data_IF_329974658104
#
_entry.id   IF_329974658104
#
_cell.length_a   1.000
_cell.length_b   1.000
_cell.length_c   1.000
_cell.angle_alpha   90.00
_cell.angle_beta   90.00
_cell.angle_gamma   90.00
#
_symmetry.space_group_name_H-M   'P 1'
#
loop_
_entity.id
_entity.type
_entity.pdbx_description
1 polymer ?
#
# COMPACT_ATOMS: atom_id res chain seq x y z
N UNK A 1 -53.62 -15.56 25.93
CA UNK A 1 -52.95 -14.53 25.51
C UNK A 1 -51.48 -14.75 26.09
N UNK A 2 -50.43 -15.53 25.66
CA UNK A 2 -48.81 -15.42 26.26
C UNK A 2 -47.98 -14.71 24.98
N UNK A 3 -47.55 -13.30 26.10
CA UNK A 3 -46.97 -12.20 25.51
C UNK A 3 -45.47 -12.55 25.66
N UNK A 4 -44.82 -13.07 24.34
CA UNK A 4 -43.13 -13.03 24.46
C UNK A 4 -42.46 -12.04 24.27
N UNK A 5 -41.76 -11.84 25.86
CA UNK A 5 -41.08 -10.83 25.91
C UNK A 5 -39.92 -11.16 25.26
N UNK A 6 -39.17 -10.41 23.45
CA UNK A 6 -38.79 -10.86 23.37
C UNK A 6 -36.87 -10.23 23.47
N UNK A 7 -37.53 -9.46 24.40
CA UNK A 7 -35.92 -8.37 24.55
C UNK A 7 -35.85 -9.12 26.28
N UNK A 8 -34.76 -8.97 26.13
CA UNK A 8 -33.82 -9.88 27.68
C UNK A 8 -32.87 -8.55 27.92
N UNK A 9 -33.30 -7.56 28.47
CA UNK A 9 -32.41 -6.73 29.21
C UNK A 9 -30.56 -7.25 29.78
N UNK A 10 -29.91 -7.55 28.98
CA UNK A 10 -28.18 -7.51 30.04
C UNK A 10 -27.80 -6.21 30.63
N UNK A 11 -27.55 -5.68 31.50
CA UNK A 11 -26.38 -4.47 32.26
C UNK A 11 -24.93 -5.61 32.23
N UNK A 12 -24.48 -5.04 31.03
CA UNK A 12 -22.91 -5.37 30.64
C UNK A 12 -22.26 -4.21 31.31
N UNK A 13 -21.04 -4.58 32.25
CA UNK A 13 -20.28 -3.54 32.89
C UNK A 13 -18.97 -3.41 32.05
N UNK A 14 -19.29 -2.18 30.92
CA UNK A 14 -18.55 -1.46 30.20
C UNK A 14 -17.32 -1.33 30.75
N UNK A 15 -15.97 -1.72 30.54
CA UNK A 15 -15.04 -0.81 31.07
C UNK A 15 -15.22 0.94 31.16
N UNK A 16 -14.54 1.64 32.40
CA UNK A 16 -14.77 3.40 32.48
C UNK A 16 -14.36 4.16 31.18
N UNK A 17 -15.79 4.68 30.86
CA UNK A 17 -15.28 5.27 29.29
C UNK A 17 -13.94 6.15 28.99
N UNK A 18 -12.89 5.87 29.85
CA UNK A 18 -12.16 6.21 29.18
C UNK A 18 -11.17 5.16 28.69
N UNK A 19 -11.70 4.05 29.13
CA UNK A 19 -10.51 2.68 28.47
C UNK A 19 -11.25 2.92 27.00
N UNK A 20 -12.54 2.83 26.71
CA UNK A 20 -13.17 2.89 25.22
C UNK A 20 -12.54 4.15 24.76
N UNK A 21 -12.59 5.06 25.16
CA UNK A 21 -11.64 6.31 24.29
C UNK A 21 -10.25 5.56 23.92
N UNK A 22 -9.38 5.16 24.74
CA UNK A 22 -7.71 4.98 24.67
C UNK A 22 -8.38 3.97 23.85
N UNK A 23 -9.32 2.75 23.87
CA UNK A 23 -8.94 1.95 22.74
C UNK A 23 -9.04 2.48 21.29
N UNK A 24 -9.85 3.28 21.13
CA UNK A 24 -10.90 3.67 19.89
C UNK A 24 -9.54 4.67 19.02
N UNK A 25 -8.98 5.26 20.13
CA UNK A 25 -7.36 6.24 19.48
C UNK A 25 -6.17 5.44 19.15
N UNK A 26 -6.33 4.40 20.03
CA UNK A 26 -4.88 3.40 19.66
C UNK A 26 -5.28 2.46 18.21
N UNK A 27 -6.83 2.33 18.08
CA UNK A 27 -7.37 1.42 16.95
C UNK A 27 -6.83 2.48 15.71
N UNK A 28 -7.67 3.96 16.24
CA UNK A 28 -7.42 4.74 14.70
C UNK A 28 -5.94 5.34 14.56
N UNK A 29 -5.21 5.09 15.29
CA UNK A 29 -4.21 5.37 15.15
C UNK A 29 -2.78 4.39 14.21
N UNK A 30 -3.25 3.22 14.63
CA UNK A 30 -2.57 1.42 14.12
C UNK A 30 -3.44 1.73 12.73
N UNK A 31 -4.72 1.99 12.78
CA UNK A 31 -5.59 1.62 10.75
C UNK A 31 -4.65 2.75 10.08
N UNK A 32 -4.30 3.97 10.85
CA UNK A 32 -4.00 5.22 10.15
C UNK A 32 -2.72 5.08 9.58
N UNK A 33 -1.43 4.13 10.44
CA UNK A 33 0.06 3.61 10.54
C UNK A 33 -0.15 2.50 9.40
N UNK A 34 -1.47 2.09 9.32
CA UNK A 34 -1.03 0.38 8.57
C UNK A 34 -1.73 0.84 7.12
N UNK A 35 -2.58 1.77 6.79
CA UNK A 35 -2.96 2.43 5.46
C UNK A 35 -1.69 3.09 4.78
N UNK A 36 -1.44 3.65 6.02
CA UNK A 36 -0.35 4.88 5.18
C UNK A 36 1.35 4.11 5.06
N UNK A 37 1.24 2.57 5.45
CA UNK A 37 2.40 1.75 4.57
C UNK A 37 2.12 0.57 4.28
N UNK A 38 0.71 -0.09 3.85
CA UNK A 38 0.30 -0.62 2.93
C UNK A 38 1.45 -0.95 1.85
N UNK A 39 1.71 -0.12 1.15
CA UNK A 39 2.27 -0.43 -0.30
C UNK A 39 3.98 -0.65 0.18
N UNK A 40 4.43 -0.32 1.34
CA UNK A 40 5.74 -0.62 1.77
C UNK A 40 5.36 -1.53 1.94
N UNK A 41 4.62 -2.40 2.21
CA UNK A 41 4.41 -4.00 3.05
C UNK A 41 4.58 -5.05 1.80
N UNK A 42 3.75 -3.98 0.70
CA UNK A 42 3.76 -5.21 -0.76
C UNK A 42 5.02 -5.15 -1.53
N UNK A 43 5.49 -3.83 -1.23
CA UNK A 43 7.05 -3.55 -2.21
C UNK A 43 7.75 -5.04 -1.60
N UNK A 44 8.29 -6.14 -2.70
CA UNK A 44 9.49 -6.65 -2.94
C UNK A 44 10.84 -6.08 -2.61
N UNK A 45 11.43 -5.97 -0.59
CA UNK A 45 12.10 -4.84 -0.59
C UNK A 45 13.64 -5.71 -0.84
N UNK A 46 13.71 -7.13 -0.63
CA UNK A 46 14.90 -7.93 -1.11
C UNK A 46 14.74 -8.66 -2.85
N UNK A 47 15.58 -8.24 -3.55
CA UNK A 47 15.11 -8.80 -4.97
C UNK A 47 16.40 -9.56 -5.33
N UNK A 48 16.07 -10.67 -5.96
CA UNK A 48 16.90 -12.40 -6.41
C UNK A 48 17.94 -11.79 -6.80
N UNK A 49 18.95 -11.77 -6.92
CA UNK A 49 19.96 -10.80 -7.81
C UNK A 49 19.90 -11.95 -8.77
N UNK A 50 19.37 -11.42 -9.81
CA UNK A 50 18.74 -12.09 -11.16
C UNK A 50 19.56 -11.47 -12.32
N UNK A 51 19.83 -11.90 -13.49
CA UNK A 51 20.59 -11.40 -14.59
C UNK A 51 19.51 -10.18 -15.34
N UNK A 52 18.06 -10.13 -15.30
CA UNK A 52 17.52 -9.15 -15.89
C UNK A 52 16.78 -8.40 -14.21
N UNK A 53 16.87 -6.92 -15.10
CA UNK A 53 15.39 -5.99 -14.05
C UNK A 53 14.71 -5.26 -15.01
N UNK A 54 13.59 -6.00 -14.43
CA UNK A 54 12.08 -5.56 -15.23
C UNK A 54 11.72 -4.33 -14.70
N UNK A 55 10.87 -3.15 -15.24
CA UNK A 55 10.25 -1.77 -14.58
C UNK A 55 9.33 -1.65 -16.13
N UNK A 56 7.83 -1.69 -15.22
CA UNK A 56 7.29 -1.02 -15.69
C UNK A 56 7.18 0.87 -16.07
N UNK A 57 7.09 1.22 -17.36
CA UNK A 57 7.42 2.34 -17.83
C UNK A 57 6.37 3.52 -17.97
N UNK A 58 4.78 2.77 -17.39
CA UNK A 58 4.48 3.98 -16.80
C UNK A 58 4.85 4.47 -15.64
N UNK A 59 5.46 4.32 -15.22
CA UNK A 59 5.87 4.83 -13.68
C UNK A 59 6.25 6.41 -13.78
N UNK A 60 6.24 7.12 -12.44
CA UNK A 60 6.32 9.00 -12.33
C UNK A 60 8.07 8.31 -12.33
N UNK A 61 8.92 9.55 -13.22
CA UNK A 61 10.26 9.87 -13.10
C UNK A 61 10.99 9.77 -12.09
N UNK A 62 10.62 9.79 -10.75
CA UNK A 62 11.28 9.20 -9.37
C UNK A 62 11.75 7.43 -9.49
N UNK A 63 10.62 7.00 -9.88
CA UNK A 63 10.57 5.59 -9.82
C UNK A 63 11.29 5.17 -10.44
N UNK A 64 11.85 5.64 -11.92
CA UNK A 64 12.29 5.20 -12.74
C UNK A 64 13.60 5.12 -12.97
N UNK A 65 13.94 7.14 -12.30
CA UNK A 65 15.49 7.06 -11.53
C UNK A 65 16.04 6.15 -10.56
N UNK A 66 15.09 5.72 -9.72
CA UNK A 66 15.57 5.20 -8.77
C UNK A 66 15.39 3.30 -9.37
N UNK A 67 14.84 2.84 -10.38
CA UNK A 67 15.05 1.68 -10.67
C UNK A 67 16.45 1.95 -11.70
N UNK A 68 16.49 3.12 -12.09
CA UNK A 68 18.63 2.80 -13.26
C UNK A 68 19.15 3.25 -11.94
N UNK A 69 19.23 3.88 -10.51
CA UNK A 69 20.31 3.52 -9.39
C UNK A 69 20.54 1.81 -8.90
N UNK A 70 19.13 1.13 -9.17
CA UNK A 70 18.85 0.00 -8.59
C UNK A 70 19.73 -1.39 -9.88
N UNK A 71 19.55 -0.79 -10.92
CA UNK A 71 20.19 -1.02 -12.18
C UNK A 71 21.45 -0.93 -12.02
N UNK A 72 22.23 -0.02 -12.02
CA UNK A 72 23.41 0.21 -11.99
C UNK A 72 24.41 -0.62 -10.67
N UNK A 73 23.98 -0.55 -9.14
CA UNK A 73 24.27 -1.07 -8.36
C UNK A 73 23.92 -2.68 -8.08
N UNK A 74 22.59 -3.48 -9.08
CA UNK A 74 22.69 -4.41 -8.45
C UNK A 74 23.33 -5.61 -9.29
N UNK A 75 24.26 -4.96 -10.46
CA UNK A 75 24.71 -6.53 -11.06
C UNK A 75 23.86 -6.66 -12.55
N UNK A 76 22.84 -6.23 -12.37
CA UNK A 76 22.06 -6.88 -13.69
C UNK A 76 22.71 -6.46 -14.68
N UNK A 77 22.63 -7.57 -16.26
CA UNK A 77 22.84 -7.15 -17.14
C UNK A 77 22.09 -6.62 -18.04
N UNK A 78 20.66 -6.52 -17.93
CA UNK A 78 19.23 -6.15 -18.91
C UNK A 78 18.49 -5.56 -18.22
N UNK A 79 18.50 -4.27 -18.42
CA UNK A 79 17.37 -3.41 -17.68
C UNK A 79 16.47 -3.21 -19.14
N UNK A 80 14.96 -4.18 -18.80
CA UNK A 80 13.93 -4.30 -19.56
C UNK A 80 13.05 -3.68 -18.89
N UNK A 81 12.56 -2.89 -20.17
CA UNK A 81 10.95 -1.81 -19.48
C UNK A 81 9.63 -2.10 -20.42
N UNK A 82 8.46 -2.45 -19.79
CA UNK A 82 7.32 -2.86 -20.11
C UNK A 82 5.86 -1.82 -19.99
N UNK A 83 5.11 -1.56 -20.33
CA UNK A 83 4.09 -0.96 -20.45
C UNK A 83 4.25 0.79 -21.61
N UNK A 84 3.02 1.49 -21.50
CA UNK A 84 3.09 2.41 -21.86
C UNK A 84 3.97 3.83 -21.40
N UNK A 85 4.35 4.82 -22.16
CA UNK A 85 4.65 5.92 -21.69
C UNK A 85 3.63 6.76 -20.52
N UNK A 86 4.07 7.92 -19.55
CA UNK A 86 3.41 7.97 -18.95
C UNK A 86 2.50 9.16 -19.40
N UNK A 87 1.03 8.74 -19.91
CA UNK A 87 0.42 9.48 -20.43
C UNK A 87 -0.05 11.20 -19.52
N UNK A 88 0.30 11.07 -18.48
CA UNK A 88 0.07 12.38 -17.60
C UNK A 88 1.25 13.38 -18.48
N UNK A 89 2.12 12.89 -18.78
CA UNK A 89 3.50 13.89 -19.04
C UNK A 89 3.58 14.28 -20.09
N UNK A 90 3.02 13.00 -20.76
CA UNK A 90 3.64 12.73 -22.31
C UNK A 90 2.65 12.42 -23.16
N UNK A 91 1.86 12.89 -23.96
CA UNK A 91 1.32 12.92 -25.04
C UNK A 91 1.72 11.93 -26.17
N UNK A 92 1.67 10.88 -26.38
CA UNK A 92 2.33 9.79 -27.71
C UNK A 92 1.72 9.93 -28.69
N UNK A 93 0.91 10.46 -29.04
CA UNK A 93 0.01 11.14 -30.38
C UNK A 93 1.19 12.47 -31.47
N UNK A 94 1.45 12.43 -30.16
CA UNK A 94 2.90 13.69 -30.59
C UNK A 94 4.61 13.65 -30.76
N UNK A 95 4.58 11.94 -30.47
CA UNK A 95 5.87 11.74 -31.02
C UNK A 95 6.06 10.54 -32.00
N UNK A 96 4.52 10.33 -32.72
CA UNK A 96 4.50 9.58 -34.31
C UNK A 96 4.11 10.87 -35.80
#
# INVERSE_FOLDING_TARGET
MKSTRLFKQRIIWLPKTWVLVVVLLVTLFLTFVGLSNIAFYLAVSKPNQGEYLLVEGWQAEHSLKQALEVFQQGGYQYLITTGGPDSRRINPQNLC
#
